data_IF_794518654962
#
_entry.id   IF_794518654962
#
_cell.length_a   1.000
_cell.length_b   1.000
_cell.length_c   1.000
_cell.angle_alpha   90.00
_cell.angle_beta   90.00
_cell.angle_gamma   90.00
#
_symmetry.space_group_name_H-M   'P 1'
#
loop_
_entity.id
_entity.type
_entity.pdbx_description
1 polymer ?
#
# COMPACT_ATOMS: atom_id res chain seq x y z
N UNK A 1 28.25 -3.50 -4.87
CA UNK A 1 27.30 -2.80 -5.51
C UNK A 1 26.76 -1.60 -5.58
N UNK A 2 26.01 -1.52 -4.27
CA UNK A 2 24.48 -0.40 -4.43
C UNK A 2 25.39 0.39 -4.51
N UNK A 3 26.72 0.88 -3.51
CA UNK A 3 27.60 1.80 -3.58
C UNK A 3 28.26 2.66 -4.54
N UNK A 4 28.75 1.74 -5.92
CA UNK A 4 29.40 2.09 -6.85
C UNK A 4 28.34 2.25 -7.94
N UNK A 5 27.12 1.68 -7.88
CA UNK A 5 26.28 2.20 -8.85
C UNK A 5 25.52 3.35 -8.14
N UNK A 6 25.34 3.91 -7.25
CA UNK A 6 24.72 5.08 -6.96
C UNK A 6 25.94 6.23 -7.13
N UNK A 7 26.84 5.93 -6.90
CA UNK A 7 27.91 6.64 -7.45
C UNK A 7 28.19 7.27 -9.28
N UNK A 8 28.13 6.19 -9.97
CA UNK A 8 28.26 5.85 -10.97
C UNK A 8 26.57 6.87 -12.09
N UNK A 9 25.68 6.60 -11.25
CA UNK A 9 24.20 6.68 -11.95
C UNK A 9 24.17 8.53 -10.72
N UNK A 10 24.77 8.78 -10.06
CA UNK A 10 24.34 9.66 -8.78
C UNK A 10 23.13 10.20 -8.40
N UNK A 11 23.25 8.82 -7.96
CA UNK A 11 21.86 8.45 -6.99
C UNK A 11 21.77 7.77 -5.41
N UNK A 12 21.15 8.12 -4.20
CA UNK A 12 21.24 7.23 -3.31
C UNK A 12 21.40 5.96 -3.73
N UNK A 13 22.16 5.19 -2.74
CA UNK A 13 22.94 4.00 -3.13
C UNK A 13 21.44 3.10 -2.51
N UNK A 14 20.92 3.58 -1.27
CA UNK A 14 20.07 2.68 -0.54
C UNK A 14 18.51 3.26 -1.45
N UNK A 15 18.50 3.73 -2.45
CA UNK A 15 17.05 4.35 -3.03
C UNK A 15 17.62 2.89 -4.49
N UNK A 16 18.56 2.41 -4.35
CA UNK A 16 18.75 1.53 -5.84
C UNK A 16 18.10 0.00 -5.73
N UNK A 17 16.84 -0.16 -6.47
CA UNK A 17 16.87 -1.57 -6.65
C UNK A 17 17.27 -2.22 -7.63
N UNK A 18 17.67 -3.28 -7.08
CA UNK A 18 18.66 -4.43 -8.53
C UNK A 18 17.26 -5.74 -8.30
N UNK A 19 17.63 -6.41 -9.65
CA UNK A 19 16.61 -7.40 -10.15
C UNK A 19 17.73 -8.13 -11.14
N UNK A 20 17.76 -9.38 -10.92
CA UNK A 20 18.25 -10.48 -12.02
C UNK A 20 17.18 -10.91 -13.25
N UNK A 21 17.78 -10.79 -14.27
CA UNK A 21 17.00 -11.27 -15.71
C UNK A 21 17.15 -12.82 -15.27
N UNK A 22 16.76 -13.48 -16.33
CA UNK A 22 16.78 -14.25 -17.18
C UNK A 22 17.57 -14.74 -18.25
N UNK A 23 18.49 -15.24 -18.13
CA UNK A 23 19.51 -15.40 -18.88
C UNK A 23 19.16 -15.81 -20.62
N UNK A 24 18.20 -16.41 -20.60
CA UNK A 24 17.49 -16.32 -22.13
C UNK A 24 16.34 -15.97 -22.49
N UNK A 25 16.11 -15.75 -21.48
CA UNK A 25 14.68 -14.49 -22.30
C UNK A 25 14.86 -12.77 -21.75
N UNK A 26 15.61 -12.69 -21.23
CA UNK A 26 16.29 -11.27 -20.78
C UNK A 26 15.15 -10.18 -19.84
N UNK A 27 14.06 -11.05 -19.52
CA UNK A 27 12.88 -10.47 -18.80
C UNK A 27 13.73 -10.81 -17.39
N UNK A 28 13.11 -9.57 -16.55
CA UNK A 28 13.38 -9.79 -15.10
C UNK A 28 12.56 -11.07 -14.38
N UNK A 29 13.63 -11.30 -13.57
CA UNK A 29 13.55 -12.56 -12.67
C UNK A 29 13.35 -12.66 -11.39
N UNK A 30 14.04 -11.56 -10.52
CA UNK A 30 13.91 -11.89 -9.39
C UNK A 30 14.88 -10.65 -8.45
N UNK A 31 14.26 -10.22 -7.54
CA UNK A 31 14.75 -9.04 -7.10
C UNK A 31 16.20 -9.30 -6.43
N UNK A 32 16.68 -8.57 -6.38
CA UNK A 32 18.03 -8.97 -5.17
C UNK A 32 18.04 -8.32 -3.95
N UNK A 33 17.97 -9.23 -2.60
CA UNK A 33 17.66 -9.21 -1.77
C UNK A 33 19.52 -8.22 -1.02
N UNK A 34 19.40 -7.33 0.17
CA UNK A 34 20.03 -6.85 0.36
C UNK A 34 20.96 -7.54 1.05
N UNK A 35 22.26 -7.89 1.04
CA UNK A 35 22.53 -8.66 1.68
C UNK A 35 24.38 -8.41 2.14
N UNK A 36 24.16 -8.41 3.22
CA UNK A 36 26.09 -8.02 4.02
C UNK A 36 26.90 -9.14 3.36
N UNK A 37 26.81 -10.33 3.01
CA UNK A 37 27.00 -11.48 3.29
C UNK A 37 27.16 -12.13 2.38
N UNK A 38 26.53 -11.63 0.66
CA UNK A 38 26.90 -12.31 -0.20
C UNK A 38 27.54 -11.05 -1.42
N UNK A 39 28.79 -11.73 -2.18
CA UNK A 39 29.26 -11.27 -3.16
C UNK A 39 28.66 -11.71 -4.61
N UNK A 40 28.98 -10.19 -5.68
CA UNK A 40 28.31 -10.22 -6.56
C UNK A 40 28.68 -11.56 -7.26
N UNK A 41 29.85 -12.26 -7.12
CA UNK A 41 30.24 -13.03 -8.16
C UNK A 41 29.00 -14.66 -7.62
N UNK A 42 29.31 -14.87 -6.41
CA UNK A 42 27.72 -15.79 -5.15
C UNK A 42 26.31 -15.49 -6.78
N UNK A 43 25.86 -14.31 -6.31
CA UNK A 43 24.84 -13.60 -6.86
C UNK A 43 24.78 -13.71 -8.66
N UNK A 44 26.03 -13.98 -9.31
CA UNK A 44 26.01 -14.38 -11.19
C UNK A 44 26.70 -15.45 -11.03
N UNK A 45 27.05 -16.43 -9.95
CA UNK A 45 27.62 -17.81 -10.29
C UNK A 45 26.68 -18.68 -10.72
N UNK A 46 26.86 -19.44 -11.83
CA UNK A 46 25.99 -20.54 -12.12
C UNK A 46 25.57 -21.25 -11.19
N UNK A 47 24.46 -22.02 -11.38
CA UNK A 47 23.62 -22.73 -10.64
C UNK A 47 23.88 -24.17 -11.47
N UNK A 48 23.34 -25.11 -10.99
CA UNK A 48 23.37 -26.00 -11.91
C UNK A 48 22.06 -26.21 -13.09
N UNK A 49 21.40 -25.65 -12.54
CA UNK A 49 19.93 -25.44 -14.08
C UNK A 49 19.83 -24.06 -14.48
N UNK A 50 20.70 -23.03 -14.15
CA UNK A 50 20.32 -22.22 -14.90
C UNK A 50 22.04 -21.31 -15.00
N UNK A 51 22.18 -21.09 -16.66
CA UNK A 51 23.33 -19.81 -17.14
C UNK A 51 23.83 -19.12 -16.41
N UNK A 52 24.85 -18.42 -16.36
CA UNK A 52 25.10 -17.23 -15.41
C UNK A 52 24.28 -16.11 -16.26
N UNK A 53 24.04 -15.21 -14.94
CA UNK A 53 22.72 -13.87 -15.13
C UNK A 53 24.57 -12.94 -15.39
N UNK A 54 23.98 -12.55 -16.70
CA UNK A 54 25.16 -11.27 -16.78
C UNK A 54 24.71 -10.03 -16.90
N UNK A 55 23.55 -10.04 -16.89
CA UNK A 55 22.95 -8.38 -16.82
C UNK A 55 21.95 -8.33 -15.52
N UNK A 56 22.21 -7.29 -14.52
CA UNK A 56 21.37 -6.98 -13.31
C UNK A 56 20.86 -5.93 -13.80
N UNK A 57 19.36 -5.93 -13.54
CA UNK A 57 18.90 -4.27 -13.79
C UNK A 57 18.66 -3.47 -12.64
N UNK A 58 18.61 -2.25 -12.99
CA UNK A 58 18.53 -1.65 -11.89
C UNK A 58 17.00 -0.62 -11.59
N UNK A 59 17.17 0.07 -10.58
CA UNK A 59 15.86 0.83 -10.79
C UNK A 59 15.72 2.10 -9.57
N UNK A 60 15.62 3.53 -10.29
CA UNK A 60 16.12 4.63 -9.06
C UNK A 60 14.32 4.40 -8.27
N UNK A 61 14.45 4.37 -7.19
CA UNK A 61 13.21 4.87 -6.47
C UNK A 61 13.25 6.03 -4.93
N UNK A 62 12.08 6.10 -4.84
CA UNK A 62 12.40 7.90 -4.51
C UNK A 62 12.33 7.74 -3.14
N UNK A 63 11.73 6.70 -2.52
CA UNK A 63 12.05 6.04 -0.69
C UNK A 63 12.89 5.13 -0.68
N UNK A 64 13.64 4.86 0.13
CA UNK A 64 14.83 3.58 0.57
C UNK A 64 14.05 2.63 0.57
N UNK A 65 14.89 1.33 -0.19
CA UNK A 65 14.37 -0.35 0.13
C UNK A 65 13.87 -0.71 1.44
N UNK A 66 14.37 -0.02 2.54
CA UNK A 66 14.38 -0.20 4.00
C UNK A 66 12.82 0.57 4.10
N UNK A 67 12.50 1.62 4.03
CA UNK A 67 11.65 1.94 3.71
C UNK A 67 10.12 1.04 2.54
N UNK A 68 10.55 0.75 1.99
CA UNK A 68 9.88 0.03 0.89
C UNK A 68 9.44 -1.53 1.44
N UNK A 69 10.32 -2.14 2.37
CA UNK A 69 10.52 -3.55 3.02
C UNK A 69 9.80 -3.45 4.13
N UNK A 70 9.60 -2.13 4.83
CA UNK A 70 9.14 -2.33 6.35
C UNK A 70 8.17 -1.20 6.33
N UNK A 71 7.79 -0.25 5.23
CA UNK A 71 6.45 0.97 5.38
C UNK A 71 5.63 -0.20 4.25
N UNK A 72 4.25 0.13 4.30
CA UNK A 72 3.63 0.18 3.35
C UNK A 72 2.57 1.84 2.50
N UNK A 73 2.75 1.85 1.90
CA UNK A 73 1.84 2.57 1.21
C UNK A 73 0.19 2.54 0.71
N UNK A 74 -0.74 3.46 1.55
CA UNK A 74 -1.97 3.60 1.01
C UNK A 74 -2.63 4.57 1.08
N UNK A 75 -3.99 4.54 0.23
CA UNK A 75 -4.80 5.22 -0.33
C UNK A 75 -6.04 5.20 0.40
N UNK A 76 -6.13 6.71 1.15
CA UNK A 76 -7.26 6.11 1.85
C UNK A 76 -8.02 7.65 0.95
N UNK A 77 -9.58 6.93 0.65
CA UNK A 77 -10.32 7.74 0.55
C UNK A 77 -11.80 8.53 1.33
N UNK A 78 -11.29 9.51 1.72
CA UNK A 78 -12.55 9.81 3.00
C UNK A 78 -13.35 10.55 2.10
N UNK A 79 -14.82 9.91 2.99
CA UNK A 79 -16.23 10.44 2.36
C UNK A 79 -16.77 11.18 3.84
N UNK A 80 -16.74 12.40 2.86
CA UNK A 80 -17.90 13.06 4.00
C UNK A 80 -19.61 13.24 4.39
N UNK A 81 -20.05 13.89 5.21
CA UNK A 81 -21.06 13.76 5.55
C UNK A 81 -22.01 13.27 4.44
N UNK A 82 -22.03 13.54 3.11
CA UNK A 82 -23.09 13.31 2.30
C UNK A 82 -22.51 12.41 1.45
N UNK A 83 -21.74 11.45 1.67
CA UNK A 83 -21.20 9.96 0.96
C UNK A 83 -20.22 10.88 -0.23
N UNK A 84 -19.75 11.74 -0.35
CA UNK A 84 -19.20 11.76 -1.44
C UNK A 84 -17.52 12.17 -0.96
N UNK A 85 -16.90 11.85 -2.05
CA UNK A 85 -15.32 11.83 -2.08
C UNK A 85 -14.67 13.30 -1.51
N UNK A 86 -14.31 13.67 -0.69
CA UNK A 86 -13.61 14.61 -0.47
C UNK A 86 -12.42 15.07 -0.55
N UNK A 87 -12.12 13.59 -0.29
CA UNK A 87 -10.61 13.82 -0.80
C UNK A 87 -9.83 11.97 -0.70
N UNK A 88 -8.08 12.27 -1.83
CA UNK A 88 -7.47 10.86 -1.49
C UNK A 88 -6.25 11.85 -0.95
N UNK A 89 -5.68 11.00 0.04
CA UNK A 89 -4.90 10.97 1.59
C UNK A 89 -4.35 9.57 1.12
N UNK A 90 -2.90 10.23 0.71
CA UNK A 90 -2.41 8.77 0.67
C UNK A 90 -0.96 9.10 1.93
N UNK A 91 -0.61 7.48 2.18
CA UNK A 91 -0.23 7.20 3.94
C UNK A 91 1.07 6.58 3.45
N UNK A 92 1.89 6.76 3.93
CA UNK A 92 3.39 5.54 4.09
C UNK A 92 3.88 5.42 5.68
N UNK A 93 3.20 4.23 5.85
CA UNK A 93 2.81 3.78 7.71
C UNK A 93 3.88 2.54 7.97
N UNK A 94 4.23 2.52 8.67
CA UNK A 94 4.54 0.80 8.96
C UNK A 94 3.84 -0.07 9.36
N UNK A 95 4.39 -1.61 8.40
CA UNK A 95 3.60 -2.90 8.16
C UNK A 95 3.30 -3.26 9.77
N UNK A 96 3.62 -2.91 10.30
CA UNK A 96 3.69 -3.07 12.05
C UNK A 96 2.42 -2.07 12.73
N UNK A 97 1.66 -1.07 11.86
CA UNK A 97 1.03 0.14 12.88
C UNK A 97 -0.07 -0.40 12.63
N UNK A 98 -1.07 0.05 13.33
CA UNK A 98 -2.41 -0.59 13.77
C UNK A 98 -3.14 0.69 12.40
N UNK A 99 -3.82 -0.19 12.36
CA UNK A 99 -5.29 0.64 11.95
C UNK A 99 -6.04 1.54 12.46
N UNK A 100 -6.25 1.91 13.94
CA UNK A 100 -5.64 2.99 15.00
C UNK A 100 -4.98 4.62 14.62
N UNK A 101 -3.37 3.58 13.98
CA UNK A 101 -2.85 4.78 14.05
C UNK A 101 -3.27 5.53 13.02
N UNK A 102 -3.40 4.89 11.46
CA UNK A 102 -3.88 5.94 10.39
C UNK A 102 -5.02 6.25 10.60
N UNK A 103 -6.01 5.43 11.25
CA UNK A 103 -7.39 7.00 11.56
C UNK A 103 -7.16 7.59 12.15
N UNK A 104 -6.49 7.49 13.24
CA UNK A 104 -5.81 8.93 14.13
C UNK A 104 -4.91 10.02 13.14
N UNK A 105 -3.89 9.46 12.46
CA UNK A 105 -3.26 10.38 11.48
C UNK A 105 -4.28 10.94 10.33
N UNK A 106 -5.12 10.25 9.92
CA UNK A 106 -5.83 11.10 8.93
C UNK A 106 -7.15 12.00 9.78
N UNK A 107 -7.24 11.38 11.05
CA UNK A 107 -8.05 12.67 11.33
C UNK A 107 -7.13 13.94 11.56
N UNK A 108 -5.95 14.23 12.00
CA UNK A 108 -5.40 15.31 11.94
C UNK A 108 -5.62 16.10 10.47
N UNK A 109 -5.59 15.40 9.35
CA UNK A 109 -5.92 16.00 8.08
C UNK A 109 -6.96 16.36 7.43
N UNK A 110 -8.04 15.80 7.81
CA UNK A 110 -9.60 15.14 7.80
C UNK A 110 -10.20 16.74 8.18
N UNK A 111 -11.09 17.69 7.63
CA UNK A 111 -11.90 18.05 8.90
C UNK A 111 -13.29 17.12 8.85
N UNK A 112 -13.11 17.36 10.91
CA UNK A 112 -14.13 15.95 11.15
C UNK A 112 -15.52 16.89 11.17
N UNK A 113 -16.42 16.35 10.83
CA UNK A 113 -17.87 17.04 10.80
C UNK A 113 -18.38 17.71 11.84
N UNK A 114 -19.28 18.61 12.38
CA UNK A 114 -19.46 19.04 14.23
C UNK A 114 -20.31 18.42 14.88
N UNK A 115 -21.25 17.35 14.13
CA UNK A 115 -22.02 16.13 14.58
C UNK A 115 -21.57 15.07 14.73
N UNK A 116 -21.02 14.65 14.64
CA UNK A 116 -19.95 13.63 14.51
C UNK A 116 -19.13 12.80 15.86
N UNK A 117 -19.35 11.29 16.21
CA UNK A 117 -18.20 10.90 17.33
C UNK A 117 -16.87 10.92 17.52
N UNK A 118 -16.61 11.93 16.47
CA UNK A 118 -15.21 12.03 16.00
C UNK A 118 -14.21 11.21 15.64
N UNK A 119 -14.75 9.84 15.67
CA UNK A 119 -14.14 8.05 15.65
C UNK A 119 -14.34 7.89 14.15
N UNK A 120 -13.39 7.67 13.46
CA UNK A 120 -12.89 7.28 12.29
C UNK A 120 -13.12 6.33 12.03
N UNK A 121 -13.71 4.97 11.38
CA UNK A 121 -13.93 3.90 10.42
C UNK A 121 -13.43 3.95 9.21
N UNK A 122 -12.54 2.77 9.26
CA UNK A 122 -12.11 2.52 7.93
C UNK A 122 -12.24 1.24 7.32
N UNK A 123 -12.85 1.01 5.98
CA UNK A 123 -13.19 -0.29 5.29
C UNK A 123 -12.63 -0.25 3.65
N UNK A 124 -12.78 -1.32 3.73
CA UNK A 124 -13.28 -1.66 1.90
C UNK A 124 -14.19 -1.50 1.13
N UNK A 125 -14.47 -1.31 -0.17
CA UNK A 125 -15.63 -1.50 -1.06
C UNK A 125 -15.09 -2.51 -2.00
N UNK A 126 -15.68 -3.81 -1.89
CA UNK A 126 -15.77 -4.70 -3.15
C UNK A 126 -16.21 -4.24 -4.59
N UNK A 127 -15.20 -4.71 -5.60
CA UNK A 127 -15.75 -3.46 -6.97
C UNK A 127 -16.88 -4.17 -7.61
N UNK A 128 -17.20 -5.28 -6.65
CA UNK A 128 -19.28 -5.68 -7.08
C UNK A 128 -20.33 -4.88 -6.33
N UNK A 129 -19.65 -3.55 -5.57
CA UNK A 129 -20.12 -3.15 -4.41
C UNK A 129 -21.35 -3.61 -3.66
N UNK A 130 -20.70 -4.81 -3.93
CA UNK A 130 -21.74 -5.48 -2.37
C UNK A 130 -20.97 -5.90 -1.20
N UNK A 131 -20.17 -6.55 -1.34
CA UNK A 131 -19.10 -6.31 -0.14
C UNK A 131 -18.37 -5.42 0.71
N UNK A 132 -18.67 -5.00 1.94
CA UNK A 132 -17.58 -3.89 2.68
C UNK A 132 -17.29 -4.55 3.45
N UNK A 133 -15.99 -4.43 3.95
CA UNK A 133 -15.08 -5.24 5.09
C UNK A 133 -14.68 -3.78 6.12
N UNK A 134 -15.06 -3.99 6.97
CA UNK A 134 -14.72 -2.59 8.37
C UNK A 134 -13.50 -3.05 9.03
N UNK A 135 -12.13 -2.92 9.00
CA UNK A 135 -10.94 -2.73 9.48
C UNK A 135 -11.18 -2.12 11.00
N UNK A 136 -11.06 -3.46 11.68
CA UNK A 136 -11.03 -3.00 13.40
C UNK A 136 -9.58 -2.13 13.71
N UNK A 137 -9.61 -1.34 14.34
CA UNK A 137 -8.61 -0.49 15.29
C UNK A 137 -7.00 -1.19 15.23
N UNK A 138 -7.36 -2.65 15.59
CA UNK A 138 -6.53 -3.34 16.47
C UNK A 138 -6.15 -4.38 15.25
N UNK A 139 -6.35 -4.25 13.87
CA UNK A 139 -5.79 -5.31 13.14
C UNK A 139 -4.13 -4.29 12.35
N UNK A 140 -3.29 -5.22 11.69
CA UNK A 140 -2.23 -4.65 11.32
C UNK A 140 -2.20 -4.11 10.02
N UNK A 141 -1.58 -3.12 9.73
CA UNK A 141 -1.35 -2.19 8.23
C UNK A 141 -1.22 -3.37 6.99
N UNK A 142 0.20 -4.29 7.69
CA UNK A 142 0.34 -5.12 6.79
C UNK A 142 -0.66 -6.08 6.59
N UNK A 143 -1.28 -6.93 7.21
CA UNK A 143 -2.62 -7.38 6.58
C UNK A 143 -3.68 -7.10 5.75
N UNK A 144 -3.82 -6.22 5.96
CA UNK A 144 -5.12 -5.47 4.78
C UNK A 144 -4.17 -5.95 3.58
N UNK A 145 -5.35 -6.26 2.67
CA UNK A 145 -5.10 -7.02 1.29
C UNK A 145 -4.54 -5.47 0.23
N UNK A 146 -3.75 -6.34 -0.66
CA UNK A 146 -3.26 -5.54 -1.96
C UNK A 146 -3.40 -5.97 -3.55
N UNK A 147 -3.61 -5.12 -3.82
CA UNK A 147 -4.21 -3.68 -3.98
C UNK A 147 -5.63 -3.99 -3.40
N UNK A 148 -6.05 -2.96 -3.03
CA UNK A 148 -7.35 -2.52 -1.71
C UNK A 148 -7.60 -0.93 -2.11
N UNK A 149 -8.72 -0.49 -1.95
CA UNK A 149 -9.18 1.05 -2.15
C UNK A 149 -9.77 1.24 -0.76
N UNK A 150 -8.81 1.61 -0.08
CA UNK A 150 -9.64 2.04 2.11
C UNK A 150 -10.42 3.45 1.41
N UNK A 151 -11.16 3.22 2.15
CA UNK A 151 -12.50 4.00 2.53
C UNK A 151 -12.60 4.54 3.78
N UNK A 152 -12.79 5.60 4.23
CA UNK A 152 -13.01 6.36 5.53
C UNK A 152 -13.83 7.47 5.31
N UNK A 153 -14.72 7.66 6.95
CA UNK A 153 -15.41 8.22 7.34
C UNK A 153 -15.52 8.27 8.68
N UNK A 154 -16.29 9.57 9.39
CA UNK A 154 -16.77 9.58 10.73
C UNK A 154 -17.94 8.29 10.87
N UNK A 155 -17.68 8.06 12.16
CA UNK A 155 -18.47 6.55 12.58
C UNK A 155 -19.42 7.82 13.51
N UNK A 156 -20.53 6.99 12.84
CA UNK A 156 -22.47 8.23 13.14
C UNK A 156 -23.11 6.84 13.98
N UNK A 157 -22.97 6.99 15.49
CA UNK A 157 -24.34 5.84 16.11
C UNK A 157 -25.32 5.37 15.56
N UNK A 158 -25.72 4.34 15.62
CA UNK A 158 -26.90 4.09 14.46
C UNK A 158 -28.27 4.58 14.57
N UNK A 159 -28.49 5.15 15.53
CA UNK A 159 -29.42 5.92 15.28
C UNK A 159 -29.44 7.02 14.12
N UNK A 160 -28.39 6.88 13.46
CA UNK A 160 -27.99 7.90 12.40
C UNK A 160 -27.50 6.95 11.15
N UNK A 161 -28.29 6.91 10.64
CA UNK A 161 -28.10 5.62 9.84
C UNK A 161 -27.08 6.58 8.69
N UNK A 162 -25.96 5.91 8.90
CA UNK A 162 -24.51 6.56 7.99
C UNK A 162 -25.26 6.04 6.42
N UNK A 163 -25.13 7.28 5.58
CA UNK A 163 -25.63 7.09 4.60
C UNK A 163 -25.08 6.40 3.40
N UNK A 164 -24.22 5.57 3.31
CA UNK A 164 -23.39 4.82 2.72
C UNK A 164 -23.90 3.36 2.97
N UNK A 165 -24.78 2.92 3.85
CA UNK A 165 -24.82 1.79 4.63
C UNK A 165 -26.78 1.97 3.74
N UNK A 166 -27.16 2.80 3.57
CA UNK A 166 -28.58 3.04 2.87
C UNK A 166 -28.57 3.41 1.36
N UNK A 167 -27.55 3.63 0.96
CA UNK A 167 -27.20 3.68 -1.24
C UNK A 167 -27.45 1.89 -0.82
N UNK A 168 -26.50 1.28 -0.82
CA UNK A 168 -26.56 0.08 -1.20
C UNK A 168 -28.25 -0.87 -1.01
N UNK A 169 -28.83 -0.36 0.23
CA UNK A 169 -30.24 -1.07 0.46
C UNK A 169 -31.02 -0.51 -0.13
N UNK A 170 -31.17 0.53 -1.21
CA UNK A 170 -31.93 1.49 -2.21
C UNK A 170 -31.78 0.98 -3.56
N UNK A 171 -30.58 0.16 -3.88
CA UNK A 171 -30.82 0.02 -5.39
C UNK A 171 -31.65 -1.05 -5.86
N UNK A 172 -32.42 -1.35 -5.35
CA UNK A 172 -33.63 -2.64 -5.71
C UNK A 172 -34.11 -1.82 -6.72
N UNK A 173 -32.83 -2.80 -7.88
CA UNK A 173 -33.59 -2.39 -9.27
C UNK A 173 -35.22 -3.30 -9.73
N UNK A 174 -36.08 -2.07 -9.84
CA UNK A 174 -37.65 -2.65 -10.47
C UNK A 174 -36.98 -2.91 -11.71
N UNK A 175 -36.87 -3.63 -12.19
CA UNK A 175 -36.64 -3.93 -13.59
C UNK A 175 -38.72 -4.51 -14.17
N UNK A 176 -38.94 -3.63 -14.83
CA UNK A 176 -39.96 -3.79 -15.99
C UNK A 176 -39.13 -4.00 -16.91
#
# INVERSE_FOLDING_TARGET
MSQKAGEYLRHDPIKLRFTTTNPTTGQPKSILKRSLNQSIAEIMAPTYASPTTTIILYEKLDVSIVELETKRSLKVIWTGVHNKEEGVYPFLLPKTSMVHDLADTLSKQVKLSSGGTGKIRIFEISKDGKTQKEFTGSEMIGNIPDPVELYAEVWSRPNQASSFTQLIAGSSWRGT
#
